data_IF_406034156238
#
_entry.id   IF_406034156238
#
_cell.length_a   1.000
_cell.length_b   1.000
_cell.length_c   1.000
_cell.angle_alpha   90.00
_cell.angle_beta   90.00
_cell.angle_gamma   90.00
#
_symmetry.space_group_name_H-M   'P 1'
#
loop_
_entity.id
_entity.type
_entity.pdbx_description
1 polymer ?
#
# COMPACT_ATOMS: atom_id res chain seq x y z
N UNK A 1 -28.08 -4.74 26.55
CA UNK A 1 -26.14 -4.84 27.00
C UNK A 1 -25.64 -3.60 26.55
N UNK A 2 -25.27 -2.67 26.63
CA UNK A 2 -24.36 -1.38 26.46
C UNK A 2 -22.98 -2.03 26.12
N UNK A 3 -22.51 -3.05 25.08
CA UNK A 3 -20.75 -3.17 24.63
C UNK A 3 -20.41 -1.78 25.15
N UNK A 4 -19.47 -1.26 25.77
CA UNK A 4 -18.63 -0.44 26.10
C UNK A 4 -17.70 0.01 24.66
N UNK A 5 -17.96 1.22 24.56
CA UNK A 5 -17.02 1.75 22.71
C UNK A 5 -16.00 0.71 22.44
N UNK A 6 -15.17 0.34 23.05
CA UNK A 6 -13.83 -0.64 22.91
C UNK A 6 -14.88 -1.97 22.53
N UNK A 7 -15.68 -2.63 23.19
CA UNK A 7 -16.04 -4.13 22.90
C UNK A 7 -17.12 -3.63 21.28
N UNK A 8 -17.86 -2.31 21.42
CA UNK A 8 -18.37 -2.56 19.72
C UNK A 8 -17.62 -2.07 19.01
N UNK A 9 -16.52 -1.40 18.83
CA UNK A 9 -15.31 -1.62 17.56
C UNK A 9 -15.06 -3.23 17.17
N UNK A 10 -14.60 -3.54 18.60
CA UNK A 10 -14.08 -4.74 18.18
C UNK A 10 -15.42 -6.08 17.90
N UNK A 11 -16.27 -6.17 18.42
CA UNK A 11 -17.62 -6.95 18.28
C UNK A 11 -17.77 -6.30 16.47
N UNK A 12 -17.91 -4.97 15.95
CA UNK A 12 -18.28 -4.67 14.81
C UNK A 12 -16.98 -5.25 13.76
N UNK A 13 -15.37 -5.06 14.20
CA UNK A 13 -14.50 -5.58 13.41
C UNK A 13 -14.67 -6.82 13.42
N UNK A 14 -14.72 -7.75 14.33
CA UNK A 14 -14.70 -9.18 14.33
C UNK A 14 -15.99 -9.52 13.26
N UNK A 15 -17.28 -9.14 13.39
CA UNK A 15 -18.28 -9.42 12.46
C UNK A 15 -17.84 -9.07 11.05
N UNK A 16 -17.30 -8.04 11.12
CA UNK A 16 -17.14 -7.58 9.62
C UNK A 16 -16.17 -8.50 8.85
N UNK A 17 -14.57 -8.72 9.43
CA UNK A 17 -13.93 -9.87 8.71
C UNK A 17 -14.31 -11.41 8.66
N UNK A 18 -15.36 -11.57 9.53
CA UNK A 18 -15.75 -13.10 9.60
C UNK A 18 -17.14 -13.17 8.35
N UNK A 19 -17.90 -11.93 7.99
CA UNK A 19 -18.82 -12.00 6.63
C UNK A 19 -18.31 -11.84 5.81
N UNK A 20 -18.78 -12.25 4.76
CA UNK A 20 -19.19 -12.08 3.15
C UNK A 20 -19.11 -10.90 2.78
N UNK A 21 -18.24 -10.13 1.97
CA UNK A 21 -17.99 -9.00 1.75
C UNK A 21 -20.01 -8.67 0.84
N UNK A 22 -20.32 -9.41 0.37
CA UNK A 22 -21.33 -9.81 -0.52
C UNK A 22 -22.73 -8.88 0.71
N UNK A 23 -22.21 -9.44 2.06
CA UNK A 23 -23.20 -9.84 3.31
C UNK A 23 -23.30 -7.98 3.52
N UNK A 24 -22.05 -7.36 3.32
CA UNK A 24 -21.97 -5.80 4.01
C UNK A 24 -22.51 -4.70 2.97
N UNK A 25 -22.75 -5.12 1.28
CA UNK A 25 -23.00 -3.52 0.05
C UNK A 25 -24.20 -2.98 0.73
N UNK A 26 -25.29 -2.99 1.16
CA UNK A 26 -26.39 -1.99 1.86
C UNK A 26 -25.76 -1.57 2.54
N UNK A 27 -24.80 -2.08 3.75
CA UNK A 27 -24.50 -0.99 4.75
C UNK A 27 -22.99 0.10 4.46
N UNK A 28 -22.47 -0.10 3.57
CA UNK A 28 -20.92 -0.06 2.59
C UNK A 28 -21.41 0.94 1.61
N UNK A 29 -22.36 2.04 1.68
CA UNK A 29 -22.90 3.29 1.45
C UNK A 29 -21.86 4.57 0.85
N UNK A 30 -21.02 4.41 1.62
CA UNK A 30 -19.84 5.63 1.85
C UNK A 30 -18.13 4.93 1.70
N UNK A 31 -17.80 5.38 0.52
CA UNK A 31 -16.24 4.83 1.04
C UNK A 31 -15.27 5.49 2.09
N UNK A 32 -14.99 6.71 2.20
CA UNK A 32 -14.40 7.65 3.18
C UNK A 32 -15.19 8.94 3.87
N UNK A 33 -15.35 9.12 5.08
CA UNK A 33 -15.79 10.57 5.18
C UNK A 33 -15.15 10.83 5.97
N UNK A 34 -15.61 12.45 6.57
CA UNK A 34 -14.85 13.09 7.50
C UNK A 34 -13.86 12.51 9.24
N UNK A 35 -14.81 11.67 9.45
CA UNK A 35 -14.45 10.85 10.16
C UNK A 35 -12.98 9.51 10.38
N UNK A 36 -12.92 9.67 9.28
CA UNK A 36 -11.91 8.42 8.64
C UNK A 36 -10.41 9.09 9.13
N UNK A 37 -10.56 10.55 8.96
CA UNK A 37 -9.16 11.36 8.57
C UNK A 37 -9.35 12.52 9.90
N UNK A 38 -10.60 12.48 10.59
CA UNK A 38 -10.31 13.61 11.70
C UNK A 38 -11.34 13.33 12.64
N UNK A 39 -10.92 13.80 14.12
CA UNK A 39 -11.54 13.80 15.12
C UNK A 39 -12.65 14.44 15.20
N UNK A 40 -14.03 13.99 15.58
CA UNK A 40 -15.28 14.38 15.33
C UNK A 40 -15.59 15.57 16.36
N UNK A 41 -14.96 15.66 17.13
CA UNK A 41 -15.04 17.00 18.08
C UNK A 41 -13.96 17.93 18.15
N UNK A 42 -12.68 17.35 17.60
CA UNK A 42 -11.87 18.49 17.60
C UNK A 42 -11.19 19.27 16.45
N UNK A 43 -11.72 18.20 15.27
CA UNK A 43 -11.16 18.15 13.79
C UNK A 43 -9.70 17.95 13.73
N UNK A 44 -8.89 17.59 14.69
CA UNK A 44 -7.49 17.41 14.34
C UNK A 44 -7.28 15.99 13.68
N UNK A 45 -6.57 16.20 12.78
CA UNK A 45 -6.24 14.62 12.01
C UNK A 45 -5.96 13.60 13.15
N UNK A 46 -6.53 12.42 12.75
CA UNK A 46 -6.55 10.99 13.25
C UNK A 46 -7.07 10.01 12.55
N UNK A 47 -6.00 9.13 12.26
CA UNK A 47 -6.03 7.75 11.57
C UNK A 47 -7.41 7.12 12.29
N UNK A 48 -8.83 6.65 11.57
CA UNK A 48 -9.52 5.99 12.11
C UNK A 48 -9.57 4.57 12.53
N UNK A 49 -8.05 3.49 11.67
CA UNK A 49 -8.39 2.53 11.71
C UNK A 49 -7.65 2.16 12.61
N UNK A 50 -7.74 0.96 13.58
CA UNK A 50 -6.83 0.17 14.69
C UNK A 50 -5.53 -0.55 13.88
N UNK A 51 -5.56 -1.17 12.81
CA UNK A 51 -4.61 -1.97 12.48
C UNK A 51 -3.02 -0.58 11.97
N UNK A 52 -3.50 0.70 11.94
CA UNK A 52 -2.02 1.24 11.80
C UNK A 52 -1.61 1.40 12.90
N UNK A 53 -2.30 1.58 14.22
CA UNK A 53 -1.69 1.77 15.55
C UNK A 53 -1.02 0.98 15.97
N UNK A 54 -1.49 -0.64 16.24
CA UNK A 54 -0.89 -1.78 16.31
C UNK A 54 0.05 -1.52 15.47
N UNK A 55 0.03 -1.68 14.27
CA UNK A 55 1.85 -1.61 13.32
C UNK A 55 2.88 -0.94 14.07
N UNK A 56 2.23 0.02 14.49
CA UNK A 56 3.41 1.22 14.72
C UNK A 56 3.99 0.73 16.17
N UNK A 57 2.78 0.22 17.26
CA UNK A 57 3.05 -0.05 18.75
C UNK A 57 4.14 -1.45 18.06
N UNK A 58 4.10 -2.10 17.44
CA UNK A 58 4.84 -3.36 17.25
C UNK A 58 6.18 -2.93 16.67
N UNK A 59 6.73 -1.88 16.49
CA UNK A 59 7.72 -1.07 15.66
C UNK A 59 8.24 -0.01 16.69
N UNK A 60 7.54 0.04 18.12
CA UNK A 60 7.98 0.70 19.19
C UNK A 60 7.60 2.51 18.50
N UNK A 61 6.54 2.84 18.06
CA UNK A 61 6.29 3.80 17.39
C UNK A 61 4.76 4.05 18.05
N UNK A 62 4.76 5.36 18.42
CA UNK A 62 3.01 5.60 18.83
C UNK A 62 2.87 6.71 17.56
N UNK A 63 1.21 6.61 16.99
CA UNK A 63 0.82 7.48 16.26
C UNK A 63 0.23 8.63 16.92
N UNK A 64 0.16 8.53 17.77
CA UNK A 64 -0.61 10.22 18.59
C UNK A 64 0.46 10.79 19.04
N UNK A 65 1.84 10.47 19.03
CA UNK A 65 3.13 11.28 18.85
C UNK A 65 3.66 11.99 17.76
N UNK A 66 3.04 11.79 16.46
CA UNK A 66 3.41 11.96 15.08
C UNK A 66 3.07 13.63 15.00
N UNK A 67 3.97 14.29 14.51
CA UNK A 67 3.81 15.67 13.83
C UNK A 67 2.19 15.90 13.38
N UNK A 68 2.27 17.05 12.79
CA UNK A 68 0.90 17.58 12.01
C UNK A 68 1.15 17.46 10.75
N UNK A 69 2.45 17.41 10.23
CA UNK A 69 3.26 16.75 9.12
C UNK A 69 3.35 15.34 9.04
N UNK A 70 3.84 14.60 9.78
CA UNK A 70 3.65 13.90 9.62
C UNK A 70 2.12 12.63 9.63
N UNK A 71 1.05 13.50 10.01
CA UNK A 71 -0.02 13.32 10.75
C UNK A 71 -0.90 13.34 9.25
N UNK A 72 -0.72 14.57 8.36
CA UNK A 72 -1.19 14.54 6.88
C UNK A 72 -0.92 13.58 5.83
N UNK A 73 0.39 12.27 6.08
CA UNK A 73 0.45 11.10 5.41
C UNK A 73 -0.07 9.88 6.18
N UNK A 74 -0.24 9.53 7.70
CA UNK A 74 -0.41 8.77 8.02
C UNK A 74 -2.27 8.46 7.97
N UNK A 75 -2.79 9.49 8.41
CA UNK A 75 -3.97 9.23 7.60
C UNK A 75 -4.76 8.65 6.34
N UNK A 76 -3.71 8.70 5.53
CA UNK A 76 -4.07 7.91 3.91
C UNK A 76 -3.21 6.79 4.07
N UNK A 77 -2.14 6.64 4.86
CA UNK A 77 -1.45 5.20 5.33
C UNK A 77 -2.17 4.07 6.17
N UNK A 78 -3.22 4.38 6.66
CA UNK A 78 -3.96 3.49 7.67
C UNK A 78 -5.06 2.68 6.10
N UNK A 79 -5.18 3.19 5.52
CA UNK A 79 -5.36 2.24 4.26
C UNK A 79 -4.48 1.91 2.98
N UNK A 80 -3.32 3.29 2.56
CA UNK A 80 -2.58 2.68 1.62
C UNK A 80 -1.23 2.65 2.18
N UNK A 81 -1.49 1.01 2.50
CA UNK A 81 -0.11 0.24 3.05
C UNK A 81 -0.11 -1.08 2.80
N UNK A 82 0.86 -1.94 2.68
CA UNK A 82 1.03 -3.33 2.66
C UNK A 82 -0.28 -3.98 3.80
N UNK A 83 -0.83 -5.14 3.28
CA UNK A 83 -1.65 -5.51 4.70
C UNK A 83 -1.56 -7.17 3.99
N UNK A 84 -2.58 -7.89 5.23
CA UNK A 84 -2.90 -9.41 4.95
C UNK A 84 -3.62 -10.13 5.81
N UNK A 85 -3.83 -11.05 5.96
CA UNK A 85 -5.29 -11.32 6.81
C UNK A 85 -5.05 -12.50 7.36
N UNK A 86 -5.01 -12.60 8.65
CA UNK A 86 -4.55 -13.88 9.81
C UNK A 86 -5.64 -14.69 9.83
N UNK A 87 -5.71 -15.46 8.86
CA UNK A 87 -6.97 -16.49 8.60
C UNK A 87 -7.08 -16.73 10.55
N UNK A 88 -6.06 -17.69 10.96
CA UNK A 88 -6.26 -18.22 12.14
C UNK A 88 -6.61 -17.58 12.98
N UNK A 89 -6.77 -16.30 13.07
CA UNK A 89 -7.20 -14.72 14.04
C UNK A 89 -8.67 -14.17 13.15
N UNK A 90 -9.21 -15.21 12.71
CA UNK A 90 -10.39 -14.93 11.70
C UNK A 90 -10.42 -13.46 11.01
N UNK A 91 -9.42 -14.04 10.08
CA UNK A 91 -9.29 -12.92 8.96
C UNK A 91 -8.96 -11.74 9.66
N UNK A 92 -8.39 -11.25 10.83
CA UNK A 92 -7.40 -10.61 11.60
C UNK A 92 -6.70 -9.25 10.58
N UNK A 93 -7.11 -8.04 9.73
CA UNK A 93 -5.98 -7.29 9.13
C UNK A 93 -4.69 -6.78 10.24
N UNK A 94 -3.70 -7.15 9.43
CA UNK A 94 -2.92 -7.02 9.73
C UNK A 94 -1.49 -5.97 8.52
N UNK A 95 -0.82 -5.58 9.56
CA UNK A 95 0.39 -4.86 8.93
C UNK A 95 1.78 -5.33 8.76
N UNK A 96 2.31 -6.14 7.88
CA UNK A 96 3.55 -6.96 7.67
C UNK A 96 4.64 -6.08 8.06
N UNK A 97 5.04 -5.16 8.81
CA UNK A 97 5.65 -3.89 9.08
C UNK A 97 7.27 -3.85 10.02
N UNK A 98 7.04 -5.31 10.38
CA UNK A 98 7.53 -5.59 11.43
C UNK A 98 9.33 -5.84 11.63
N UNK A 99 9.57 -5.95 10.18
CA UNK A 99 11.10 -6.06 9.64
C UNK A 99 11.18 -4.69 9.11
N UNK A 100 10.35 -3.90 8.65
CA UNK A 100 10.60 -2.65 8.45
C UNK A 100 9.65 -2.11 7.42
N UNK A 101 10.18 -1.02 6.24
CA UNK A 101 8.95 -0.83 5.04
C UNK A 101 9.64 -0.88 3.80
N UNK A 102 10.12 -1.72 3.59
CA UNK A 102 10.61 -2.06 2.12
C UNK A 102 10.05 -3.55 1.61
N UNK A 103 9.87 -3.71 0.31
CA UNK A 103 9.62 -4.90 -0.43
C UNK A 103 10.07 -6.18 0.17
N UNK A 104 11.53 -5.95 0.49
CA UNK A 104 12.59 -7.20 1.01
C UNK A 104 12.00 -7.24 2.57
N UNK A 105 11.61 -6.12 3.20
CA UNK A 105 11.54 -6.21 4.27
C UNK A 105 10.29 -7.34 4.93
N UNK A 106 8.89 -6.86 4.45
CA UNK A 106 7.81 -7.73 3.87
C UNK A 106 7.94 -8.95 3.60
N UNK A 107 8.62 -9.23 2.48
CA UNK A 107 8.83 -10.83 2.06
C UNK A 107 9.42 -11.25 3.32
N UNK A 108 10.65 -11.33 4.02
CA UNK A 108 11.45 -11.17 4.94
C UNK A 108 9.94 -11.87 6.46
N UNK A 109 9.21 -10.73 6.35
CA UNK A 109 8.24 -11.25 7.30
C UNK A 109 7.34 -11.88 6.86
N UNK A 110 6.94 -12.30 5.64
CA UNK A 110 5.53 -12.94 5.48
C UNK A 110 6.72 -14.76 5.42
N UNK A 111 7.91 -15.18 5.08
CA UNK A 111 8.50 -16.22 4.64
C UNK A 111 8.81 -16.50 6.40
N UNK A 112 9.12 -15.45 7.23
CA UNK A 112 9.55 -16.07 8.70
C UNK A 112 8.39 -16.53 9.54
N UNK A 113 7.34 -16.42 8.58
CA UNK A 113 5.66 -16.54 9.13
C UNK A 113 4.93 -17.96 8.44
N UNK A 114 6.17 -18.38 7.31
CA UNK A 114 5.48 -19.21 6.25
C UNK A 114 4.40 -18.73 5.38
N UNK A 115 3.62 -17.46 5.63
CA UNK A 115 2.59 -16.92 4.83
C UNK A 115 2.69 -17.11 3.32
N UNK A 116 1.91 -17.33 2.77
CA UNK A 116 1.49 -17.21 1.27
C UNK A 116 -0.40 -17.15 0.98
N UNK A 117 -0.19 -16.34 -0.05
CA UNK A 117 -1.52 -15.76 -0.70
C UNK A 117 -2.20 -16.77 -1.32
N UNK A 118 -1.69 -17.82 -2.26
CA UNK A 118 -1.69 -18.95 -2.62
C UNK A 118 -1.18 -19.67 -3.33
N UNK A 119 -1.27 -21.32 -4.18
CA UNK A 119 -0.75 -22.03 -4.64
C UNK A 119 -0.47 -21.41 -6.11
N UNK A 120 0.55 -21.22 -6.84
CA UNK A 120 0.24 -21.03 -8.36
C UNK A 120 0.06 -22.48 -9.15
N UNK A 121 -1.05 -22.43 -9.62
CA UNK A 121 -1.27 -23.81 -10.11
C UNK A 121 -0.80 -24.95 -11.32
N UNK A 122 0.42 -23.58 -11.83
CA UNK A 122 1.15 -24.64 -12.57
C UNK A 122 2.62 -24.81 -12.38
N UNK A 123 3.39 -23.73 -11.64
CA UNK A 123 4.30 -24.03 -10.78
C UNK A 123 4.57 -24.60 -9.51
N UNK A 124 3.40 -24.51 -8.91
CA UNK A 124 3.33 -25.16 -7.66
C UNK A 124 3.93 -23.94 -6.68
N UNK A 125 4.61 -22.91 -7.09
CA UNK A 125 4.82 -21.81 -6.15
C UNK A 125 4.05 -21.14 -5.13
N UNK A 126 4.33 -21.15 -3.84
CA UNK A 126 4.06 -20.71 -2.94
C UNK A 126 3.72 -18.84 -3.47
N UNK A 127 3.08 -18.44 -3.80
CA UNK A 127 2.87 -17.07 -3.86
C UNK A 127 2.54 -15.82 -2.80
N UNK A 128 3.37 -14.81 -2.93
CA UNK A 128 2.84 -13.58 -2.48
C UNK A 128 1.79 -12.87 -3.19
N UNK A 129 0.78 -12.16 -2.85
CA UNK A 129 0.24 -10.90 -3.30
C UNK A 129 0.61 -9.62 -2.41
N UNK A 130 0.66 -8.45 -3.48
CA UNK A 130 0.91 -7.03 -2.76
C UNK A 130 -0.79 -6.98 -2.93
N UNK A 131 -0.99 -6.30 -1.37
CA UNK A 131 -2.33 -5.35 -1.38
C UNK A 131 -2.22 -4.08 -1.97
N UNK A 132 -1.53 -3.63 -1.54
CA UNK A 132 -1.53 -1.75 -1.48
C UNK A 132 -0.62 -1.34 -1.21
N UNK A 133 0.69 -1.46 -0.88
CA UNK A 133 2.32 -0.87 -0.75
C UNK A 133 2.68 0.79 -0.92
N UNK A 134 1.79 1.85 -0.69
CA UNK A 134 1.70 2.50 -1.65
C UNK A 134 2.36 3.48 -0.65
N UNK A 135 2.20 3.41 1.23
CA UNK A 135 2.87 4.59 1.66
C UNK A 135 4.41 4.05 2.24
N UNK A 136 4.52 2.42 2.07
CA UNK A 136 6.40 2.34 2.48
C UNK A 136 6.47 2.18 0.63
N UNK A 137 6.56 2.33 -0.15
CA UNK A 137 7.36 2.84 -1.29
C UNK A 137 7.56 4.20 -1.26
N UNK A 138 6.13 5.13 -1.29
CA UNK A 138 6.25 6.49 -1.04
C UNK A 138 7.78 7.00 0.08
N UNK A 139 7.69 6.43 1.20
CA UNK A 139 8.80 6.49 2.18
C UNK A 139 10.23 6.46 1.62
N UNK A 140 10.79 5.62 0.58
CA UNK A 140 11.82 5.03 -0.19
C UNK A 140 11.63 6.38 -1.17
N UNK A 141 11.33 6.94 -1.81
CA UNK A 141 11.02 8.47 -2.49
C UNK A 141 11.72 9.55 -2.34
N UNK A 142 12.17 10.02 -2.97
CA UNK A 142 13.36 11.46 -2.47
C UNK A 142 11.68 12.67 -1.45
N UNK A 143 10.56 12.94 -2.00
CA UNK A 143 9.90 13.89 -1.27
C UNK A 143 9.49 13.03 -0.01
N UNK A 144 9.28 11.24 0.38
CA UNK A 144 9.10 11.13 1.56
C UNK A 144 10.01 11.50 2.52
N UNK A 145 11.22 11.25 1.97
CA UNK A 145 12.52 11.22 2.62
C UNK A 145 12.90 12.93 3.04
N UNK A 146 12.21 13.89 2.22
CA UNK A 146 11.99 14.76 2.40
C UNK A 146 10.95 15.26 3.68
N UNK A 147 10.17 14.77 3.93
CA UNK A 147 9.00 14.94 4.30
C UNK A 147 8.06 16.09 4.00
N UNK A 148 7.74 15.71 2.93
CA UNK A 148 6.30 16.43 2.19
C UNK A 148 5.83 15.20 2.50
N UNK A 149 4.04 15.74 2.22
CA UNK A 149 2.99 14.84 3.09
C UNK A 149 2.15 14.28 2.00
N UNK A 150 1.67 13.02 1.82
CA UNK A 150 0.25 12.74 1.25
C UNK A 150 -0.50 13.91 0.78
N UNK A 151 -0.62 14.54 1.73
CA UNK A 151 -1.59 15.66 1.18
C UNK A 151 -1.34 17.35 0.64
N UNK A 152 0.61 17.07 0.45
CA UNK A 152 0.44 18.38 0.43
C UNK A 152 0.69 18.50 -1.05
N UNK A 153 0.36 17.31 -2.05
CA UNK A 153 0.67 17.09 -3.42
C UNK A 153 -0.73 16.37 -3.87
N UNK A 154 -1.52 15.27 -3.14
CA UNK A 154 -2.93 15.17 -3.18
C UNK A 154 -4.26 15.92 -2.77
N UNK A 155 -3.68 16.83 -1.65
CA UNK A 155 -4.87 17.33 -1.30
C UNK A 155 -4.44 19.44 -0.75
N UNK A 156 -3.44 19.70 -2.26
CA UNK A 156 -2.84 20.93 -1.82
C UNK A 156 -3.99 22.10 -1.08
N UNK A 157 -3.04 22.93 -0.80
CA UNK A 157 -3.88 24.21 0.07
C UNK A 157 -4.23 25.04 -0.92
N UNK A 158 -5.50 25.42 -1.02
CA UNK A 158 -6.22 26.33 -1.38
C UNK A 158 -6.54 27.45 -1.03
N UNK A 159 -6.85 28.81 -1.58
CA UNK A 159 -7.26 30.12 -0.23
C UNK A 159 -8.90 30.64 -0.91
N UNK A 160 -9.70 30.69 0.10
CA UNK A 160 -10.95 30.94 -0.14
C UNK A 160 -11.42 31.94 0.52
N UNK A 161 -12.13 33.27 0.00
CA UNK A 161 -12.27 34.48 1.18
C UNK A 161 -11.90 34.90 2.05
N UNK A 162 -10.14 34.41 1.94
CA UNK A 162 -9.44 35.05 2.48
C UNK A 162 -8.54 33.62 3.82
N UNK A 163 -9.31 32.75 3.63
CA UNK A 163 -9.15 31.36 5.02
C UNK A 163 -8.34 30.39 3.78
N UNK A 164 -6.75 29.87 4.14
CA UNK A 164 -6.22 29.01 3.40
C UNK A 164 -6.90 27.39 4.18
N UNK A 165 -6.66 26.71 3.78
CA UNK A 165 -7.44 25.11 4.09
C UNK A 165 -7.07 24.06 2.86
N UNK A 166 -6.64 22.89 3.04
CA UNK A 166 -6.32 21.70 2.39
C UNK A 166 -7.54 21.65 1.29
N UNK A 167 -7.64 21.61 0.11
CA UNK A 167 -8.23 20.80 -0.84
C UNK A 167 -9.02 19.75 -0.76
N UNK A 168 -9.65 19.07 -0.52
CA UNK A 168 -10.71 17.80 0.03
C UNK A 168 -10.82 16.97 -1.11
N UNK A 169 -10.56 17.80 -2.68
CA UNK A 169 -11.13 17.13 -3.71
C UNK A 169 -9.34 16.11 -3.75
N UNK A 170 -9.50 14.95 -2.90
CA UNK A 170 -8.28 13.93 -3.26
C UNK A 170 -8.13 13.30 -4.71
N UNK A 171 -6.80 13.75 -5.31
CA UNK A 171 -7.18 13.72 -6.77
C UNK A 171 -5.25 13.54 -7.06
N UNK A 172 -5.45 13.54 -8.64
CA UNK A 172 -3.95 13.22 -9.34
C UNK A 172 -3.17 14.64 -8.39
N UNK A 173 -2.48 14.80 -8.39
CA UNK A 173 -1.41 16.01 -8.21
C UNK A 173 -0.65 16.66 -9.87
N UNK A 174 -1.51 15.79 -11.35
CA UNK A 174 -0.95 16.46 -12.39
C UNK A 174 -2.32 17.41 -12.52
N UNK A 175 -3.55 17.38 -12.01
CA UNK A 175 -4.51 17.84 -11.93
C UNK A 175 -4.73 19.14 -11.83
N UNK A 176 -3.50 19.79 -10.84
CA UNK A 176 -3.25 21.38 -10.19
C UNK A 176 -1.51 21.42 -9.86
N UNK A 177 -0.81 21.44 -11.28
CA UNK A 177 0.66 21.20 -10.57
C UNK A 177 1.07 22.65 -10.33
N UNK A 178 0.52 23.39 -10.78
CA UNK A 178 0.52 25.10 -10.17
C UNK A 178 0.22 25.05 -8.58
N UNK A 179 -0.40 24.28 -8.28
CA UNK A 179 -0.76 24.38 -6.12
C UNK A 179 -0.20 22.82 -5.66
N UNK A 180 0.46 22.28 -6.87
CA UNK A 180 1.37 20.83 -6.17
C UNK A 180 2.82 21.36 -6.63
N UNK A 181 2.81 20.84 -7.12
CA UNK A 181 4.58 20.44 -8.20
C UNK A 181 5.42 22.32 -8.11
N UNK A 182 4.68 22.97 -8.28
CA UNK A 182 5.53 24.79 -8.47
C UNK A 182 5.83 25.29 -7.67
N UNK A 183 4.73 25.11 -5.82
CA UNK A 183 4.99 25.41 -4.92
C UNK A 183 6.47 25.30 -4.66
N UNK A 184 7.54 23.97 -4.85
CA UNK A 184 9.01 23.97 -5.17
C UNK A 184 9.76 23.89 -5.85
N UNK A 185 8.95 23.77 -7.05
CA UNK A 185 9.35 23.17 -8.74
C UNK A 185 9.71 24.71 -9.63
N UNK A 186 10.30 25.16 -10.53
CA UNK A 186 10.32 26.09 -11.05
C UNK A 186 9.98 25.92 -12.54
N UNK A 187 10.35 24.45 -12.72
CA UNK A 187 9.95 23.69 -14.14
C UNK A 187 8.35 24.91 -14.70
N UNK A 188 8.45 24.50 -15.92
CA UNK A 188 6.64 24.69 -15.89
C UNK A 188 5.95 23.49 -16.12
N UNK A 189 4.93 24.14 -16.42
CA UNK A 189 3.66 22.66 -16.10
C UNK A 189 3.69 21.78 -16.96
N UNK A 190 4.03 21.72 -17.66
CA UNK A 190 3.89 21.01 -19.20
C UNK A 190 5.55 20.33 -19.05
N UNK A 191 6.68 20.66 -18.82
CA UNK A 191 7.66 19.95 -18.45
C UNK A 191 7.42 19.46 -17.41
N UNK A 192 7.03 19.16 -16.42
CA UNK A 192 6.56 18.72 -14.92
C UNK A 192 6.06 17.11 -15.47
N UNK A 193 4.67 17.77 -15.96
CA UNK A 193 4.00 16.66 -17.10
C UNK A 193 4.85 15.49 -17.43
N UNK A 194 5.16 15.60 -18.26
CA UNK A 194 6.19 15.14 -18.99
C UNK A 194 6.87 14.33 -18.90
N UNK A 195 7.62 15.01 -18.12
CA UNK A 195 8.89 14.31 -17.08
C UNK A 195 8.07 13.36 -16.02
N UNK A 196 7.01 13.22 -15.45
CA UNK A 196 6.19 12.14 -14.99
C UNK A 196 5.90 10.85 -15.81
N UNK A 197 4.99 11.38 -17.05
CA UNK A 197 4.84 10.37 -17.98
C UNK A 197 6.19 10.00 -19.06
N UNK A 198 6.80 10.13 -19.18
CA UNK A 198 8.00 9.03 -19.52
C UNK A 198 8.81 8.84 -18.21
N UNK A 199 8.49 8.82 -16.93
CA UNK A 199 8.92 7.68 -15.74
C UNK A 199 7.75 6.72 -16.08
N UNK A 200 6.65 7.31 -15.81
CA UNK A 200 5.36 5.86 -15.82
C UNK A 200 5.41 5.01 -17.15
N UNK A 201 5.98 5.84 -18.50
CA UNK A 201 6.26 5.11 -19.88
C UNK A 201 7.43 3.91 -19.16
N UNK A 202 8.68 4.14 -18.92
CA UNK A 202 9.28 3.55 -18.64
C UNK A 202 9.11 2.29 -17.60
N UNK A 203 8.78 2.63 -16.39
CA UNK A 203 7.95 1.43 -15.89
C UNK A 203 7.21 0.33 -16.13
N UNK A 204 6.04 1.04 -17.43
CA UNK A 204 5.32 0.50 -17.30
C UNK A 204 6.11 -0.73 -18.75
N UNK A 205 6.86 -0.02 -19.58
CA UNK A 205 7.46 -1.17 -20.20
C UNK A 205 8.36 -2.06 -19.30
N UNK A 206 9.31 -1.92 -18.34
CA UNK A 206 9.81 -3.06 -17.64
C UNK A 206 8.66 -3.91 -17.32
N UNK A 207 7.73 -3.32 -16.59
CA UNK A 207 6.68 -4.33 -15.96
C UNK A 207 6.20 -5.08 -16.99
N UNK A 208 6.40 -4.69 -17.84
CA UNK A 208 5.70 -5.76 -18.96
C UNK A 208 6.86 -6.58 -19.31
N UNK A 209 7.56 -6.33 -19.59
CA UNK A 209 8.78 -7.20 -19.73
C UNK A 209 8.82 -8.53 -18.62
N UNK A 210 9.00 -7.90 -17.57
CA UNK A 210 9.14 -9.04 -16.08
C UNK A 210 7.85 -9.80 -16.12
N UNK A 211 6.78 -9.27 -16.47
CA UNK A 211 5.14 -9.79 -16.60
C UNK A 211 5.87 -11.31 -17.63
N UNK A 212 6.03 -11.34 -18.64
CA UNK A 212 6.27 -11.76 -19.80
C UNK A 212 7.56 -12.95 -19.33
N UNK A 213 8.65 -12.56 -18.62
CA UNK A 213 9.17 -13.36 -18.13
C UNK A 213 8.57 -14.53 -17.02
N UNK A 214 8.11 -13.89 -16.34
CA UNK A 214 7.24 -14.58 -14.85
C UNK A 214 6.48 -15.42 -15.30
N UNK A 215 5.85 -15.31 -16.57
CA UNK A 215 5.04 -16.28 -17.39
C UNK A 215 5.75 -17.13 -17.73
N UNK A 216 6.67 -16.87 -18.85
CA UNK A 216 7.05 -17.95 -18.87
C UNK A 216 8.11 -19.54 -17.69
N UNK A 217 8.24 -18.68 -16.88
CA UNK A 217 9.32 -19.29 -15.95
C UNK A 217 7.78 -19.66 -15.50
N UNK A 218 6.97 -19.48 -15.23
CA UNK A 218 5.69 -20.83 -14.33
C UNK A 218 4.86 -21.88 -15.48
N UNK A 219 5.37 -21.86 -16.27
CA UNK A 219 5.46 -22.60 -17.52
C UNK A 219 6.44 -23.30 -17.78
N UNK A 220 7.46 -23.41 -17.58
CA UNK A 220 9.12 -24.08 -17.70
C UNK A 220 8.63 -24.71 -16.41
N UNK A 221 8.27 -24.14 -15.12
CA UNK A 221 8.29 -24.99 -14.00
C UNK A 221 6.74 -26.24 -14.10
N UNK A 222 6.09 -26.08 -14.41
CA UNK A 222 5.25 -27.01 -15.17
C UNK A 222 5.64 -28.10 -15.84
N UNK A 223 6.67 -27.53 -17.16
CA UNK A 223 7.48 -28.38 -17.87
C UNK A 223 8.09 -29.32 -17.23
N UNK A 224 8.68 -29.10 -15.79
CA UNK A 224 9.49 -30.03 -15.30
C UNK A 224 9.18 -30.59 -14.32
N UNK A 225 7.64 -30.02 -13.66
CA UNK A 225 7.02 -30.82 -12.43
C UNK A 225 6.72 -32.56 -13.92
N UNK A 226 5.68 -32.27 -14.63
CA UNK A 226 5.37 -32.95 -16.39
C UNK A 226 6.40 -33.86 -16.22
N UNK A 227 7.75 -33.67 -16.64
CA UNK A 227 8.65 -34.35 -16.60
C UNK A 227 9.40 -35.30 -15.69
N UNK A 228 8.92 -35.28 -14.24
CA UNK A 228 9.08 -35.74 -12.91
C UNK A 228 10.40 -35.13 -12.37
N UNK A 229 9.98 -33.78 -12.31
CA UNK A 229 11.42 -33.06 -11.68
C UNK A 229 10.40 -33.38 -9.77
N UNK A 230 11.61 -33.49 -8.69
CA UNK A 230 11.27 -33.59 -7.63
C UNK A 230 11.20 -32.20 -7.20
N UNK A 231 10.44 -32.21 -5.67
CA UNK A 231 10.70 -30.75 -4.75
C UNK A 231 11.72 -30.43 -4.44
N UNK A 232 12.78 -31.35 -4.50
CA UNK A 232 14.29 -30.96 -3.75
C UNK A 232 15.02 -30.38 -5.08
N UNK A 233 14.80 -30.79 -6.37
CA UNK A 233 14.86 -30.04 -7.63
C UNK A 233 14.93 -28.87 -7.91
N UNK A 234 13.14 -28.57 -7.30
CA UNK A 234 12.78 -27.58 -8.02
C UNK A 234 13.12 -26.29 -6.73
N UNK A 235 13.36 -26.39 -5.54
CA UNK A 235 13.13 -25.76 -4.74
C UNK A 235 13.63 -24.44 -5.05
N UNK A 236 14.93 -24.34 -5.13
CA UNK A 236 15.07 -22.99 -5.88
C UNK A 236 14.47 -21.73 -6.80
N UNK A 237 14.10 -22.52 -7.78
CA UNK A 237 12.83 -22.29 -8.68
C UNK A 237 11.89 -21.79 -8.09
N UNK A 238 11.29 -22.50 -7.35
CA UNK A 238 10.22 -22.25 -6.44
C UNK A 238 10.46 -20.65 -5.59
N UNK A 239 11.30 -20.75 -5.38
CA UNK A 239 11.85 -19.65 -4.18
C UNK A 239 11.88 -17.98 -5.18
N UNK A 240 12.62 -18.48 -6.30
CA UNK A 240 13.17 -17.42 -7.29
C UNK A 240 11.50 -16.77 -7.66
N UNK A 241 11.07 -17.91 -8.43
CA UNK A 241 9.02 -17.18 -8.68
C UNK A 241 8.96 -16.60 -7.71
N UNK A 242 8.63 -17.26 -6.65
CA UNK A 242 7.63 -16.30 -5.49
C UNK A 242 8.69 -15.14 -5.23
N UNK A 243 10.09 -15.04 -5.04
CA UNK A 243 10.42 -13.69 -4.94
C UNK A 243 10.23 -12.39 -6.46
N UNK A 244 10.51 -13.54 -6.97
CA UNK A 244 10.37 -12.21 -8.45
C UNK A 244 8.91 -12.09 -8.55
N UNK A 245 7.81 -12.95 -8.43
CA UNK A 245 6.02 -12.51 -8.64
C UNK A 245 6.02 -11.23 -7.60
N UNK A 246 6.62 -11.39 -6.28
CA UNK A 246 6.25 -10.48 -5.08
C UNK A 246 7.03 -9.28 -5.59
N UNK A 247 7.89 -8.98 -6.38
CA UNK A 247 8.30 -7.87 -6.62
C UNK A 247 8.12 -7.13 -7.41
N UNK A 248 7.57 -8.30 -8.14
CA UNK A 248 6.47 -7.07 -9.80
C UNK A 248 5.24 -7.06 -9.29
N UNK A 249 4.62 -7.52 -8.13
CA UNK A 249 2.98 -7.34 -7.95
C UNK A 249 3.21 -6.33 -6.95
N UNK A 250 4.61 -6.20 -6.03
CA UNK A 250 5.01 -5.04 -5.02
C UNK A 250 4.92 -3.75 -5.69
N UNK A 251 5.43 -3.74 -6.83
CA UNK A 251 5.67 -2.46 -8.04
C UNK A 251 4.26 -2.24 -8.86
N UNK A 252 3.70 -3.39 -8.83
CA UNK A 252 2.39 -3.22 -9.65
C UNK A 252 1.21 -2.36 -8.99
N UNK A 253 1.10 -3.19 -7.57
CA UNK A 253 -0.17 -3.06 -6.63
C UNK A 253 0.25 -1.01 -6.55
N UNK A 254 1.44 -0.60 -5.90
CA UNK A 254 1.29 0.62 -5.87
C UNK A 254 1.35 1.58 -7.10
N UNK A 255 0.23 1.97 -7.35
CA UNK A 255 -0.08 2.83 -8.37
C UNK A 255 0.43 4.20 -8.66
N UNK A 256 1.20 4.84 -7.35
CA UNK A 256 1.57 5.71 -7.57
C UNK A 256 3.39 4.91 -7.95
N UNK A 257 3.94 4.30 -7.81
CA UNK A 257 5.01 3.46 -8.37
C UNK A 257 6.44 4.49 -8.95
N UNK A 258 5.64 4.75 -9.86
CA UNK A 258 6.76 5.08 -10.97
C UNK A 258 6.99 7.11 -10.63
N UNK A 259 6.47 7.70 -9.77
CA UNK A 259 6.55 8.79 -9.36
C UNK A 259 6.66 8.72 -7.94
N UNK A 260 6.24 7.74 -6.85
CA UNK A 260 7.41 7.63 -5.44
C UNK A 260 7.85 7.40 -5.47
N UNK A 261 8.91 6.11 -6.06
CA UNK A 261 9.86 6.07 -5.84
C UNK A 261 10.47 5.15 -6.97
N UNK A 262 10.50 5.78 -8.21
CA UNK A 262 10.72 4.97 -9.27
C UNK A 262 12.28 4.32 -9.59
N UNK A 263 13.15 4.85 -8.28
CA UNK A 263 14.80 3.87 -8.17
C UNK A 263 13.98 2.77 -7.72
N UNK A 264 13.34 2.39 -6.87
CA UNK A 264 12.86 1.17 -6.10
C UNK A 264 12.02 0.28 -7.36
N UNK A 265 11.59 0.61 -8.34
CA UNK A 265 10.40 -0.09 -8.65
C UNK A 265 10.88 -0.85 -9.94
N UNK A 266 12.24 -0.66 -10.54
CA UNK A 266 13.06 -0.28 -11.72
C UNK A 266 13.94 -1.45 -11.57
#
# INVERSE_FOLDING_TARGET
HLCDRRQRQMCIRDRFYAAKWSDWGPEVMNTIGCSDCHDARTMDLRPARPALYEAWARVGKDVKKATHQEMRSLVCAQCHTEYYFEKENGNYLHFPQEKGMTCEAAEEYYDSIGFYDYINPLSKAKILKAQHPGYELYLQGIHGQRGVSCADCHMPYISEGGVKYTDHHVMSPLAHIDRTCQTCHRQDAETLRQNVYERQQKIYDFRTHVEKELAAAHIEAKFAWDKGATEAEMQTALSDLRKGQWRWDYAVASHGAAFHAPQEVM
#
